data_IF_695799421469
#
_entry.id   IF_695799421469
#
_cell.length_a   1.000
_cell.length_b   1.000
_cell.length_c   1.000
_cell.angle_alpha   90.00
_cell.angle_beta   90.00
_cell.angle_gamma   90.00
#
_symmetry.space_group_name_H-M   'P 1'
#
loop_
_entity.id
_entity.type
_entity.pdbx_description
1 polymer ?
#
# COMPACT_ATOMS: atom_id res chain seq x y z
N UNK A 1 -88.74 -55.77 19.70
CA UNK A 1 -88.24 -54.71 20.42
C UNK A 1 -87.69 -53.47 19.73
N UNK A 2 -88.01 -52.46 19.83
CA UNK A 2 -88.22 -51.25 19.21
C UNK A 2 -87.19 -50.22 19.09
N UNK A 3 -86.47 -49.83 18.04
CA UNK A 3 -85.38 -49.09 17.36
C UNK A 3 -85.99 -47.79 17.19
N UNK A 4 -86.19 -47.01 18.06
CA UNK A 4 -86.86 -45.19 17.88
C UNK A 4 -85.73 -44.50 17.20
N UNK A 5 -85.87 -44.31 15.67
CA UNK A 5 -84.96 -43.15 15.26
C UNK A 5 -85.49 -41.50 15.47
N UNK A 6 -84.33 -41.15 15.59
CA UNK A 6 -84.41 -39.64 16.15
C UNK A 6 -84.55 -38.88 14.55
N UNK A 7 -85.50 -37.33 14.49
CA UNK A 7 -85.50 -36.78 13.49
C UNK A 7 -83.95 -36.03 13.49
N UNK A 8 -83.15 -35.88 12.29
CA UNK A 8 -82.52 -34.81 12.13
C UNK A 8 -82.69 -33.08 11.97
N UNK A 9 -82.35 -32.08 12.13
CA UNK A 9 -83.18 -30.63 12.06
C UNK A 9 -82.41 -30.32 10.70
N UNK A 10 -82.82 -29.73 9.64
CA UNK A 10 -82.34 -29.16 8.91
C UNK A 10 -82.15 -27.55 9.40
N UNK A 11 -80.37 -27.57 9.60
CA UNK A 11 -79.96 -25.91 9.40
C UNK A 11 -79.61 -25.39 8.20
N UNK A 12 -80.63 -24.38 8.13
CA UNK A 12 -80.12 -23.46 6.95
C UNK A 12 -79.81 -22.25 7.79
N UNK A 13 -78.47 -21.92 7.79
CA UNK A 13 -77.65 -20.83 8.11
C UNK A 13 -76.54 -20.18 6.98
N UNK A 14 -77.08 -19.14 6.64
CA UNK A 14 -76.26 -18.23 5.75
C UNK A 14 -74.61 -18.26 5.95
N UNK A 15 -73.61 -18.36 5.57
CA UNK A 15 -72.81 -17.80 6.48
C UNK A 15 -72.83 -16.33 6.69
N UNK A 16 -72.24 -15.65 7.43
CA UNK A 16 -72.31 -14.45 7.63
C UNK A 16 -71.12 -13.60 6.21
N UNK A 17 -71.35 -12.28 6.39
CA UNK A 17 -70.69 -11.78 5.11
C UNK A 17 -69.38 -11.09 5.35
N UNK A 18 -68.89 -11.60 6.45
CA UNK A 18 -67.69 -11.23 7.26
C UNK A 18 -66.65 -12.24 6.30
N UNK A 19 -67.00 -13.71 6.49
CA UNK A 19 -66.24 -14.74 6.73
C UNK A 19 -65.51 -14.66 4.60
N UNK A 20 -66.65 -13.97 4.16
CA UNK A 20 -66.08 -14.16 2.29
C UNK A 20 -65.24 -13.05 2.49
N UNK A 21 -65.28 -11.68 2.79
CA UNK A 21 -64.19 -10.94 3.19
C UNK A 21 -62.99 -11.28 3.71
N UNK A 22 -62.74 -12.24 4.41
CA UNK A 22 -61.72 -12.57 5.07
C UNK A 22 -61.03 -14.11 4.20
N UNK A 23 -61.79 -14.50 3.29
CA UNK A 23 -60.97 -15.10 2.60
C UNK A 23 -60.81 -14.55 0.80
N UNK A 24 -61.09 -13.69 0.42
CA UNK A 24 -60.87 -12.62 -0.91
C UNK A 24 -59.67 -12.23 -0.01
N UNK A 25 -59.75 -11.46 1.40
CA UNK A 25 -58.49 -10.82 1.61
C UNK A 25 -56.84 -11.64 1.54
N UNK A 26 -57.52 -13.29 2.14
CA UNK A 26 -56.33 -14.05 2.04
C UNK A 26 -55.93 -14.68 0.82
N UNK A 27 -56.56 -15.02 -0.03
CA UNK A 27 -56.35 -15.02 -1.60
C UNK A 27 -55.98 -14.00 -2.30
N UNK A 28 -56.29 -12.87 -1.90
CA UNK A 28 -55.39 -11.63 -2.40
C UNK A 28 -53.72 -11.48 -1.80
N UNK A 29 -53.78 -11.74 -0.83
CA UNK A 29 -52.21 -11.67 0.52
C UNK A 29 -51.62 -13.21 -0.52
N UNK A 30 -52.24 -14.02 -0.81
CA UNK A 30 -51.28 -15.56 -1.57
C UNK A 30 -50.70 -14.97 -3.06
N UNK A 31 -52.05 -14.66 -3.35
CA UNK A 31 -51.49 -14.17 -4.94
C UNK A 31 -50.06 -12.72 -5.10
N UNK A 32 -50.19 -11.65 -4.22
CA UNK A 32 -49.33 -10.76 -3.91
C UNK A 32 -47.96 -11.77 -3.31
N UNK A 33 -48.10 -13.29 -2.89
CA UNK A 33 -46.82 -13.60 -2.86
C UNK A 33 -45.96 -14.40 -3.99
N UNK A 34 -46.59 -14.57 -5.22
CA UNK A 34 -46.30 -15.59 -6.43
C UNK A 34 -45.15 -14.38 -7.41
N UNK A 35 -44.76 -13.15 -6.77
CA UNK A 35 -44.11 -12.24 -7.87
C UNK A 35 -42.60 -11.82 -6.92
N UNK A 36 -42.50 -12.37 -5.21
CA UNK A 36 -41.56 -12.00 -4.54
C UNK A 36 -40.71 -12.21 -5.65
N UNK A 37 -39.56 -12.23 -6.22
CA UNK A 37 -38.63 -12.86 -6.47
C UNK A 37 -36.97 -12.88 -5.02
N UNK A 38 -37.41 -14.51 -5.78
CA UNK A 38 -36.27 -15.50 -4.67
C UNK A 38 -35.89 -14.05 -3.95
N UNK A 39 -35.35 -14.45 -2.64
CA UNK A 39 -33.95 -13.91 -1.86
C UNK A 39 -32.68 -14.28 -2.31
N UNK A 40 -32.54 -14.71 -3.55
CA UNK A 40 -31.12 -14.53 -4.46
C UNK A 40 -31.14 -13.51 -5.49
N UNK A 41 -32.49 -13.05 -6.05
CA UNK A 41 -32.69 -12.28 -6.98
C UNK A 41 -32.29 -10.82 -6.86
N UNK A 42 -33.28 -10.54 -4.99
CA UNK A 42 -33.21 -9.47 -4.63
C UNK A 42 -31.42 -8.86 -4.01
N UNK A 43 -30.73 -10.08 -3.87
CA UNK A 43 -29.80 -9.95 -3.27
C UNK A 43 -28.64 -8.86 -4.60
N UNK A 44 -28.73 -9.58 -6.03
CA UNK A 44 -27.94 -9.43 -6.89
C UNK A 44 -28.36 -7.92 -7.22
N UNK A 45 -29.81 -7.70 -7.06
CA UNK A 45 -29.85 -6.06 -7.61
C UNK A 45 -29.34 -4.47 -7.06
N UNK A 46 -28.83 -5.26 -5.76
CA UNK A 46 -28.64 -3.98 -4.77
C UNK A 46 -26.91 -3.82 -4.81
N UNK A 47 -25.96 -5.42 -5.27
CA UNK A 47 -24.82 -4.65 -5.29
C UNK A 47 -23.99 -3.87 -6.24
N UNK A 48 -23.75 -2.67 -5.39
CA UNK A 48 -23.05 -1.67 -6.56
C UNK A 48 -21.54 -2.83 -7.29
N UNK A 49 -21.61 -1.86 -8.28
CA UNK A 49 -20.53 -2.13 -9.08
C UNK A 49 -19.16 -1.98 -8.34
N UNK A 50 -18.93 -0.60 -7.26
CA UNK A 50 -17.93 -0.45 -6.52
C UNK A 50 -18.03 -1.40 -5.46
N UNK A 51 -19.02 -2.13 -4.74
CA UNK A 51 -18.38 -3.19 -4.25
C UNK A 51 -17.95 -4.48 -4.45
N UNK A 52 -18.44 -4.84 -6.41
CA UNK A 52 -17.52 -6.09 -6.87
C UNK A 52 -16.09 -5.53 -7.31
N UNK A 53 -15.73 -4.37 -7.04
CA UNK A 53 -14.27 -3.95 -7.62
C UNK A 53 -13.40 -4.84 -7.41
N UNK A 54 -13.06 -5.32 -5.80
CA UNK A 54 -12.42 -5.31 -4.96
C UNK A 54 -11.91 -7.01 -5.21
N UNK A 55 -13.38 -7.86 -5.39
CA UNK A 55 -13.87 -9.45 -5.81
C UNK A 55 -12.65 -9.75 -6.47
N UNK A 56 -13.78 -8.91 -8.00
CA UNK A 56 -13.29 -8.99 -9.17
C UNK A 56 -11.38 -8.89 -9.48
N UNK A 57 -11.20 -7.74 -8.89
CA UNK A 57 -10.20 -7.18 -8.83
C UNK A 57 -8.76 -8.62 -8.58
N UNK A 58 -9.21 -8.88 -7.02
CA UNK A 58 -8.26 -10.00 -6.67
C UNK A 58 -8.65 -11.38 -7.22
N UNK A 59 -10.00 -11.93 -8.32
CA UNK A 59 -10.26 -12.74 -8.95
C UNK A 59 -9.02 -13.03 -10.37
N UNK A 60 -9.21 -11.63 -10.64
CA UNK A 60 -8.47 -11.11 -11.82
C UNK A 60 -6.85 -11.07 -11.75
N UNK A 61 -6.54 -10.92 -10.83
CA UNK A 61 -4.95 -11.13 -10.17
C UNK A 61 -4.92 -12.65 -10.31
N UNK A 62 -5.57 -13.23 -9.41
CA UNK A 62 -5.19 -15.09 -8.99
C UNK A 62 -5.20 -15.71 -10.75
N UNK A 63 -6.19 -15.12 -11.30
CA UNK A 63 -6.28 -16.00 -13.25
C UNK A 63 -5.33 -15.33 -13.73
N UNK A 64 -4.33 -14.07 -13.30
CA UNK A 64 -3.73 -13.95 -14.32
C UNK A 64 -1.98 -14.74 -13.84
N UNK A 65 -2.52 -15.07 -12.49
CA UNK A 65 -1.18 -16.65 -12.37
C UNK A 65 -1.31 -17.48 -13.06
N UNK A 66 -2.39 -17.85 -13.43
CA UNK A 66 -2.70 -19.29 -14.08
C UNK A 66 -2.75 -18.96 -15.90
N UNK A 67 -2.82 -18.22 -16.18
CA UNK A 67 -3.27 -17.74 -17.71
C UNK A 67 -1.85 -16.92 -18.39
N UNK A 68 -1.48 -17.64 -19.20
CA UNK A 68 -0.84 -17.28 -20.42
C UNK A 68 -1.27 -15.64 -20.43
N UNK A 69 -0.62 -14.71 -19.86
CA UNK A 69 -0.68 -13.17 -20.65
C UNK A 69 -0.18 -13.06 -21.85
N UNK A 70 -0.50 -12.20 -22.80
CA UNK A 70 0.02 -11.69 -23.75
C UNK A 70 1.16 -10.48 -23.61
N UNK A 71 2.31 -10.23 -24.05
CA UNK A 71 3.08 -9.40 -23.68
C UNK A 71 2.18 -7.71 -23.52
N UNK A 72 2.00 -7.55 -24.44
CA UNK A 72 0.75 -6.29 -24.11
C UNK A 72 0.36 -6.05 -23.39
N UNK A 73 -0.93 -6.67 -22.61
CA UNK A 73 -1.48 -6.82 -21.36
C UNK A 73 -0.24 -7.19 -20.25
N UNK A 74 0.38 -7.53 -20.24
CA UNK A 74 1.26 -7.60 -19.28
C UNK A 74 2.19 -6.51 -18.90
N UNK A 75 2.76 -5.74 -20.03
CA UNK A 75 2.86 -4.15 -19.86
C UNK A 75 2.05 -3.30 -19.89
N UNK A 76 0.83 -3.54 -19.53
CA UNK A 76 -0.18 -2.43 -19.39
C UNK A 76 -0.47 -2.86 -17.99
N UNK A 77 -0.71 -4.08 -17.06
CA UNK A 77 -0.74 -4.17 -16.15
C UNK A 77 0.92 -4.04 -14.85
N UNK A 78 1.41 -3.98 -15.66
CA UNK A 78 2.67 -3.33 -15.08
C UNK A 78 3.08 -1.70 -15.11
N UNK A 79 2.41 -1.16 -15.73
CA UNK A 79 2.45 0.35 -16.01
C UNK A 79 1.70 0.44 -14.68
N UNK A 80 0.66 -0.41 -14.45
CA UNK A 80 -0.63 0.03 -13.67
C UNK A 80 -0.20 -0.73 -12.25
N UNK A 81 0.54 -1.03 -11.94
CA UNK A 81 1.13 -1.72 -10.78
C UNK A 81 2.54 -0.39 -10.40
N UNK A 82 3.13 0.09 -11.31
CA UNK A 82 4.26 0.90 -11.03
C UNK A 82 2.85 2.09 -10.15
N UNK A 83 2.15 2.60 -11.36
CA UNK A 83 1.51 3.80 -11.02
C UNK A 83 0.57 3.55 -9.52
N UNK A 84 0.11 2.64 -9.61
CA UNK A 84 -0.18 2.42 -8.01
C UNK A 84 0.18 2.80 -6.86
N UNK A 85 1.51 2.11 -6.88
CA UNK A 85 2.68 2.11 -5.91
C UNK A 85 3.31 3.22 -5.61
N UNK A 86 3.45 4.37 -6.88
CA UNK A 86 3.38 5.60 -6.96
C UNK A 86 2.37 6.67 -6.29
N UNK A 87 0.85 5.93 -6.51
CA UNK A 87 -0.02 6.66 -5.78
C UNK A 87 -0.36 6.45 -4.05
N UNK A 88 0.20 5.23 -3.98
CA UNK A 88 0.36 4.87 -2.36
C UNK A 88 1.52 5.54 -1.81
N UNK A 89 2.90 5.43 -2.69
CA UNK A 89 3.53 6.15 -1.93
C UNK A 89 3.60 8.14 -1.84
N UNK A 90 2.56 8.65 -2.75
CA UNK A 90 2.63 9.86 -2.63
C UNK A 90 1.37 10.63 -1.26
N UNK A 91 0.15 9.31 -1.55
CA UNK A 91 -0.47 9.41 -0.34
C UNK A 91 0.18 9.36 0.70
N UNK A 92 0.74 8.46 1.52
CA UNK A 92 1.67 8.07 2.66
C UNK A 92 2.38 9.38 3.12
N UNK A 93 3.30 10.29 2.03
CA UNK A 93 3.60 11.46 2.41
C UNK A 93 2.96 12.52 2.76
N UNK A 94 1.43 12.86 2.08
CA UNK A 94 0.53 13.53 2.41
C UNK A 94 -0.24 13.09 3.81
N UNK A 95 -0.61 12.01 4.08
CA UNK A 95 -1.22 11.79 5.09
C UNK A 95 -1.09 12.52 6.62
N UNK A 96 -1.65 12.83 7.47
CA UNK A 96 -1.35 13.45 8.81
C UNK A 96 -1.23 12.14 9.72
N UNK A 97 -2.29 11.71 9.69
CA UNK A 97 -2.06 10.69 11.22
C UNK A 97 -2.26 8.94 10.85
N UNK A 98 -1.42 8.27 10.48
CA UNK A 98 -1.46 6.50 10.31
C UNK A 98 -2.96 6.07 10.07
N UNK A 99 -3.78 6.48 11.17
CA UNK A 99 -5.51 5.88 10.98
C UNK A 99 -6.23 6.60 10.46
N UNK A 100 -5.75 7.61 9.51
CA UNK A 100 -6.62 8.05 8.26
C UNK A 100 -6.67 7.55 7.13
N UNK A 101 -5.64 6.61 6.51
CA UNK A 101 -5.51 5.79 5.51
C UNK A 101 -5.48 3.95 6.36
N UNK A 102 -7.01 3.47 7.20
CA UNK A 102 -7.08 2.57 7.83
C UNK A 102 -7.10 1.41 6.28
N UNK A 103 -7.04 1.51 5.48
CA UNK A 103 -7.10 0.34 5.08
C UNK A 103 -5.55 0.16 4.02
N UNK A 104 -4.59 1.04 4.76
CA UNK A 104 -3.30 0.91 3.84
C UNK A 104 -2.97 -0.83 3.81
N UNK A 105 -3.04 -1.12 5.14
CA UNK A 105 -2.44 -2.85 5.19
C UNK A 105 -3.14 -3.79 4.74
N UNK A 106 -4.40 -3.31 4.38
CA UNK A 106 -4.95 -4.55 2.97
C UNK A 106 -4.13 -3.71 1.49
N UNK A 107 -4.34 -2.40 1.28
CA UNK A 107 -3.56 -2.24 0.01
C UNK A 107 -2.38 -2.81 0.11
N UNK A 108 -1.53 -2.98 0.67
CA UNK A 108 -0.15 -3.31 0.88
C UNK A 108 0.09 -5.09 0.44
N UNK A 109 -1.08 -5.74 0.95
CA UNK A 109 -1.58 -6.87 0.88
C UNK A 109 -1.91 -7.27 -0.75
N UNK A 110 -2.77 -6.29 -0.94
CA UNK A 110 -3.41 -6.58 -2.72
C UNK A 110 -2.32 -6.02 -3.54
N UNK A 111 -1.50 -5.27 -3.37
CA UNK A 111 -0.59 -4.60 -4.28
C UNK A 111 0.79 -6.03 -4.16
N UNK A 112 1.26 -6.52 -3.27
CA UNK A 112 1.99 -7.46 -3.09
C UNK A 112 1.53 -8.81 -3.70
N UNK A 113 0.08 -9.39 -3.68
CA UNK A 113 -0.39 -10.61 -4.53
C UNK A 113 0.03 -9.97 -6.07
N UNK A 114 -0.85 -8.70 -6.36
CA UNK A 114 -0.56 -8.54 -7.58
C UNK A 114 0.63 -8.34 -8.13
N UNK A 115 1.76 -7.78 -7.93
CA UNK A 115 3.12 -7.62 -8.16
C UNK A 115 3.95 -9.64 -8.36
N UNK A 116 2.79 -10.37 -7.39
CA UNK A 116 3.49 -11.63 -7.64
C UNK A 116 2.76 -12.36 -8.64
N UNK A 117 1.55 -12.18 -9.12
CA UNK A 117 1.12 -12.36 -10.48
C UNK A 117 1.80 -11.89 -11.43
N UNK A 118 2.01 -10.83 -11.35
CA UNK A 118 2.81 -10.18 -13.06
C UNK A 118 4.19 -10.80 -12.57
N UNK A 119 5.23 -10.86 -11.58
CA UNK A 119 6.20 -12.31 -11.54
C UNK A 119 5.96 -12.84 -12.11
N UNK A 120 5.02 -14.17 -11.53
CA UNK A 120 4.69 -15.69 -12.38
C UNK A 120 4.41 -15.01 -13.97
N UNK A 121 3.81 -14.14 -14.52
CA UNK A 121 3.28 -13.91 -16.05
C UNK A 121 4.21 -13.77 -16.61
N UNK A 122 5.50 -12.67 -16.34
CA UNK A 122 6.65 -12.13 -16.65
C UNK A 122 7.60 -13.43 -16.95
N UNK A 123 8.14 -14.22 -15.83
CA UNK A 123 8.84 -15.37 -15.72
C UNK A 123 8.09 -16.46 -16.67
N UNK A 124 7.17 -16.68 -16.90
CA UNK A 124 6.42 -17.34 -18.33
C UNK A 124 6.69 -17.11 -19.41
N UNK A 125 6.75 -15.68 -19.64
CA UNK A 125 7.15 -15.24 -20.70
C UNK A 125 8.45 -15.12 -21.16
N UNK A 126 9.28 -15.18 -20.10
CA UNK A 126 11.03 -15.34 -20.11
C UNK A 126 11.26 -16.52 -20.86
N UNK A 127 10.83 -17.40 -19.74
CA UNK A 127 11.05 -18.74 -19.95
C UNK A 127 10.57 -19.66 -21.83
N UNK A 128 9.52 -19.70 -22.34
CA UNK A 128 8.62 -19.64 -22.84
C UNK A 128 9.23 -18.98 -23.78
N UNK A 129 9.40 -17.68 -24.46
CA UNK A 129 9.58 -17.04 -25.39
C UNK A 129 10.76 -16.20 -25.48
N UNK A 130 11.67 -16.39 -24.71
CA UNK A 130 13.15 -15.68 -24.49
C UNK A 130 14.11 -16.07 -25.32
N UNK A 131 14.10 -16.94 -26.69
CA UNK A 131 14.70 -17.37 -27.76
C UNK A 131 14.36 -16.16 -28.80
N UNK A 132 12.51 -15.66 -29.01
CA UNK A 132 12.60 -14.22 -29.79
C UNK A 132 13.11 -13.00 -29.59
N UNK A 133 13.57 -12.75 -28.04
CA UNK A 133 14.29 -11.64 -28.18
C UNK A 133 13.86 -11.20 -26.90
N UNK A 134 14.96 -9.71 -26.78
CA UNK A 134 14.65 -9.15 -25.41
C UNK A 134 13.21 -8.18 -25.25
N UNK A 135 12.37 -8.47 -26.34
CA UNK A 135 10.99 -7.92 -25.95
C UNK A 135 10.02 -9.16 -25.65
N UNK A 136 10.30 -10.20 -26.00
CA UNK A 136 9.87 -11.71 -25.31
C UNK A 136 8.58 -11.12 -24.28
N UNK A 137 8.87 -10.72 -22.86
CA UNK A 137 8.03 -10.45 -22.20
C UNK A 137 7.34 -9.23 -22.03
N UNK A 138 7.56 -8.07 -23.03
CA UNK A 138 7.17 -6.82 -23.13
C UNK A 138 8.16 -5.78 -23.48
N UNK A 139 7.37 -4.30 -23.86
CA UNK A 139 8.66 -3.04 -24.29
C UNK A 139 8.95 -3.03 -22.53
N UNK A 140 8.15 -3.10 -21.55
CA UNK A 140 8.71 -2.44 -20.08
C UNK A 140 9.58 -3.35 -19.76
N UNK A 141 9.68 -4.56 -19.51
CA UNK A 141 10.73 -5.22 -18.99
C UNK A 141 12.56 -5.23 -19.87
N UNK A 142 11.61 -4.90 -21.29
CA UNK A 142 13.03 -4.55 -22.31
C UNK A 142 14.08 -3.48 -21.96
N UNK A 143 13.05 -2.25 -21.82
CA UNK A 143 13.19 -0.93 -21.81
C UNK A 143 14.10 -0.95 -20.50
N UNK A 144 13.59 -1.34 -19.22
CA UNK A 144 14.46 -1.46 -17.91
C UNK A 144 15.53 -2.16 -18.19
N UNK A 145 15.89 -3.38 -18.60
CA UNK A 145 16.77 -4.28 -19.15
C UNK A 145 18.14 -3.40 -19.77
N UNK A 146 17.49 -2.85 -20.79
CA UNK A 146 18.42 -1.96 -22.03
C UNK A 146 18.75 -1.11 -21.12
N UNK A 147 17.88 -0.32 -20.43
CA UNK A 147 18.78 1.08 -19.35
C UNK A 147 19.82 0.64 -18.14
N UNK A 148 19.92 -0.48 -17.64
CA UNK A 148 20.39 -1.07 -16.78
C UNK A 148 21.30 -1.38 -17.14
N UNK A 149 21.41 -2.35 -18.15
CA UNK A 149 22.63 -3.22 -18.92
C UNK A 149 23.48 -2.07 -19.73
N UNK A 150 22.97 -0.89 -20.03
CA UNK A 150 24.26 0.26 -20.60
C UNK A 150 25.06 0.06 -21.40
N UNK A 151 24.85 -1.62 -22.37
CA UNK A 151 25.99 -1.94 -23.15
C UNK A 151 26.82 -3.05 -22.67
N UNK A 152 27.24 -3.35 -21.35
CA UNK A 152 27.90 -3.96 -20.83
C UNK A 152 26.85 -4.97 -19.85
N UNK A 153 26.96 -5.56 -20.08
CA UNK A 153 25.76 -6.95 -19.55
C UNK A 153 26.69 -7.01 -17.82
N UNK A 154 27.24 -7.61 -17.90
CA UNK A 154 28.51 -7.53 -16.64
C UNK A 154 27.97 -6.57 -15.74
N UNK A 155 28.40 -5.56 -15.97
CA UNK A 155 28.17 -4.36 -15.48
C UNK A 155 27.19 -3.84 -14.85
N UNK A 156 25.26 -4.23 -15.59
CA UNK A 156 24.62 -4.20 -15.43
C UNK A 156 24.05 -5.51 -14.42
N UNK A 157 24.14 -6.66 -14.65
CA UNK A 157 24.34 -7.58 -13.31
C UNK A 157 24.89 -7.22 -12.02
N UNK A 158 25.95 -6.69 -12.15
CA UNK A 158 26.21 -6.47 -10.75
C UNK A 158 25.92 -5.14 -10.18
N UNK A 159 25.23 -4.26 -11.05
CA UNK A 159 24.85 -3.03 -10.29
C UNK A 159 22.79 -3.87 -9.79
N UNK A 160 22.47 -4.54 -10.76
CA UNK A 160 21.15 -5.14 -10.60
C UNK A 160 21.13 -5.81 -9.45
N UNK A 161 22.37 -6.88 -8.65
CA UNK A 161 22.78 -7.50 -7.61
C UNK A 161 22.84 -6.83 -6.51
N UNK A 162 23.36 -5.50 -6.86
CA UNK A 162 23.12 -4.32 -5.71
C UNK A 162 22.12 -3.93 -5.13
N UNK A 163 21.07 -3.78 -6.16
CA UNK A 163 19.89 -3.26 -5.99
C UNK A 163 19.30 -4.23 -5.30
N UNK A 164 19.51 -5.76 -5.72
CA UNK A 164 18.13 -6.60 -4.72
C UNK A 164 18.95 -6.89 -3.29
N UNK A 165 19.91 -6.69 -3.16
CA UNK A 165 20.71 -6.51 -2.21
C UNK A 165 20.50 -5.83 -0.79
N UNK A 166 20.51 -3.90 -1.66
CA UNK A 166 19.92 -3.35 -1.10
C UNK A 166 18.34 -2.89 -0.72
N UNK A 167 17.18 -3.56 -1.61
CA UNK A 167 16.08 -4.41 -1.45
C UNK A 167 15.83 -5.17 -0.43
N UNK A 168 16.39 -5.70 -0.43
CA UNK A 168 16.16 -7.25 0.90
C UNK A 168 16.95 -6.98 2.01
N UNK A 169 17.77 -6.59 2.05
CA UNK A 169 18.54 -6.38 3.01
C UNK A 169 18.45 -5.07 3.93
N UNK A 170 18.28 -3.85 3.06
CA UNK A 170 18.03 -2.65 3.62
C UNK A 170 16.78 -2.31 3.84
N UNK A 171 16.00 -2.31 2.78
CA UNK A 171 14.66 -1.61 2.81
C UNK A 171 13.57 -2.75 3.29
N UNK A 172 13.74 -3.97 3.04
CA UNK A 172 13.07 -4.97 3.36
C UNK A 172 12.66 -5.34 4.92
N UNK A 173 13.89 -5.24 5.48
CA UNK A 173 14.11 -5.83 7.09
C UNK A 173 14.21 -4.62 7.64
N UNK A 174 14.45 -3.77 6.91
CA UNK A 174 14.34 -2.15 7.87
C UNK A 174 13.12 -1.99 7.81
N UNK A 175 11.78 -1.76 7.05
CA UNK A 175 10.58 -1.64 7.22
C UNK A 175 9.55 -2.45 8.25
N UNK A 176 9.95 -3.74 7.95
CA UNK A 176 9.34 -4.99 9.02
C UNK A 176 9.59 -4.55 10.43
N UNK A 177 10.81 -3.97 10.42
CA UNK A 177 11.48 -4.13 11.75
C UNK A 177 11.21 -2.72 12.26
N UNK A 178 10.67 -1.81 11.85
CA UNK A 178 10.10 -0.43 12.13
C UNK A 178 8.57 -1.06 12.55
N UNK A 179 8.12 -1.26 11.60
CA UNK A 179 6.58 -1.99 12.18
C UNK A 179 6.34 -2.81 13.15
N UNK A 180 7.60 -3.69 13.15
CA UNK A 180 6.93 -4.74 14.26
C UNK A 180 7.30 -3.59 15.64
N UNK A 181 8.35 -3.00 16.00
CA UNK A 181 8.70 -2.41 17.21
C UNK A 181 8.26 -1.29 17.25
N UNK A 182 6.90 -0.50 16.61
CA UNK A 182 6.38 0.71 16.41
C UNK A 182 5.01 -0.13 17.06
N UNK A 183 4.39 -1.24 16.53
CA UNK A 183 3.34 -1.88 16.64
C UNK A 183 3.22 -2.59 17.91
N UNK A 184 4.48 -2.65 18.38
CA UNK A 184 4.31 -3.50 19.96
C UNK A 184 4.70 -2.49 20.68
N UNK A 185 5.32 -1.23 20.81
CA UNK A 185 5.56 -0.28 21.61
C UNK A 185 3.63 0.93 21.35
N UNK A 186 2.77 0.55 20.50
CA UNK A 186 1.83 1.59 20.76
C UNK A 186 0.73 0.66 21.49
N UNK A 187 0.44 -0.63 21.01
CA UNK A 187 -0.34 -1.69 21.49
C UNK A 187 0.29 -1.96 23.16
N UNK A 188 1.31 -1.88 23.36
CA UNK A 188 1.89 -2.02 25.12
C UNK A 188 1.30 -0.42 25.87
N UNK A 189 1.29 0.19 25.23
CA UNK A 189 0.98 2.01 25.55
C UNK A 189 -0.58 2.02 25.69
N UNK A 190 -1.46 1.03 24.92
CA UNK A 190 -2.79 1.14 24.85
C UNK A 190 -3.87 0.97 26.38
N UNK A 191 -3.75 0.02 27.85
CA UNK A 191 -4.09 0.03 28.65
C UNK A 191 -4.06 1.43 29.13
N UNK A 192 -2.53 1.80 28.94
CA UNK A 192 -2.25 3.30 29.96
C UNK A 192 -3.40 4.39 29.38
N UNK A 193 -3.25 4.64 28.12
CA UNK A 193 -4.03 5.53 26.74
C UNK A 193 -5.89 5.40 27.85
N UNK A 194 -6.05 3.54 27.82
CA UNK A 194 -7.37 3.97 28.23
C UNK A 194 -7.75 4.02 29.72
N UNK A 195 -6.70 4.15 30.71
CA UNK A 195 -7.08 4.73 31.83
C UNK A 195 -6.94 6.16 32.00
N UNK A 196 -6.04 6.40 31.02
CA UNK A 196 -6.12 8.15 31.19
C UNK A 196 -7.49 8.67 30.29
N UNK A 197 -8.16 8.08 29.40
CA UNK A 197 -9.42 8.68 29.20
C UNK A 197 -10.63 8.55 30.23
N UNK A 198 -10.46 7.34 31.13
CA UNK A 198 -11.52 7.03 32.25
C UNK A 198 -10.80 7.90 33.03
N UNK A 199 -9.32 8.36 33.67
CA UNK A 199 -9.39 9.34 34.32
C UNK A 199 -10.17 11.27 33.98
N UNK A 200 -10.09 11.06 32.90
CA UNK A 200 -10.01 12.59 32.23
C UNK A 200 -11.42 12.37 32.47
N UNK A 201 -12.50 11.43 32.00
CA UNK A 201 -14.04 10.85 32.14
C UNK A 201 -14.44 11.33 34.03
N UNK A 202 -13.31 10.60 34.44
CA UNK A 202 -14.32 10.26 36.18
C UNK A 202 -13.52 12.11 36.75
N UNK A 203 -12.97 12.51 36.17
CA UNK A 203 -12.57 13.98 36.37
C UNK A 203 -13.46 15.25 36.22
N UNK A 204 -14.47 15.01 35.41
CA UNK A 204 -15.23 15.91 34.66
C UNK A 204 -14.74 16.23 33.17
N UNK A 205 -13.35 16.49 33.01
CA UNK A 205 -12.59 17.00 31.71
C UNK A 205 -13.35 16.59 30.60
N UNK A 206 -13.36 15.58 30.04
CA UNK A 206 -14.59 15.38 29.20
C UNK A 206 -15.52 14.75 29.61
N UNK A 207 -16.72 14.69 28.31
CA UNK A 207 -17.91 14.01 28.65
C UNK A 207 -18.19 12.43 28.33
N UNK A 208 -19.14 11.55 27.95
CA UNK A 208 -19.30 10.61 27.91
C UNK A 208 -19.07 10.37 26.67
N UNK A 209 -19.55 11.14 25.67
CA UNK A 209 -19.24 10.75 24.25
C UNK A 209 -18.07 11.43 23.90
N UNK A 210 -17.22 12.25 24.28
CA UNK A 210 -16.22 11.92 23.58
C UNK A 210 -14.89 10.85 24.25
N UNK A 211 -15.36 10.62 25.47
CA UNK A 211 -14.53 9.54 25.91
C UNK A 211 -14.97 8.06 24.98
N UNK A 212 -16.08 7.85 24.43
CA UNK A 212 -16.96 6.92 23.73
C UNK A 212 -15.76 7.21 22.34
N UNK A 213 -15.75 8.20 22.10
CA UNK A 213 -15.01 8.56 20.66
C UNK A 213 -13.29 8.44 20.44
N UNK A 214 -13.15 8.61 21.67
CA UNK A 214 -11.61 8.39 21.95
C UNK A 214 -11.25 6.76 22.27
N UNK A 215 -12.12 6.48 22.84
CA UNK A 215 -11.91 4.83 23.19
C UNK A 215 -12.26 4.31 21.55
N UNK A 216 -12.67 4.84 20.66
CA UNK A 216 -13.07 4.13 19.09
C UNK A 216 -11.89 4.34 18.74
N UNK A 217 -11.35 5.61 18.11
CA UNK A 217 -9.67 6.27 18.14
C UNK A 217 -8.81 5.08 18.50
N UNK A 218 -9.28 5.00 19.54
CA UNK A 218 -8.01 4.38 20.34
C UNK A 218 -8.16 3.04 19.91
N UNK A 219 -9.46 2.37 19.40
CA UNK A 219 -9.17 0.34 18.92
C UNK A 219 -8.77 0.46 17.50
N UNK A 220 -9.46 2.00 16.51
CA UNK A 220 -9.15 2.00 15.26
C UNK A 220 -7.13 1.78 15.30
N UNK A 221 -6.55 2.42 16.36
CA UNK A 221 -5.14 2.61 15.77
C UNK A 221 -4.71 1.33 16.58
N UNK A 222 -5.27 0.62 17.34
CA UNK A 222 -4.61 -0.50 17.49
C UNK A 222 -4.96 -1.37 16.67
N UNK A 223 -6.08 -1.48 16.11
CA UNK A 223 -6.09 -2.56 14.75
C UNK A 223 -5.51 -2.34 13.38
N UNK A 224 -4.90 -1.11 13.37
CA UNK A 224 -4.18 -0.37 12.04
C UNK A 224 -2.90 -1.03 12.50
N UNK A 225 -2.14 -0.78 14.03
CA UNK A 225 -1.15 -1.15 14.37
C UNK A 225 -0.90 -3.19 14.12
N UNK A 226 -2.01 -3.20 14.57
CA UNK A 226 -1.71 -4.84 14.32
C UNK A 226 -1.73 -5.52 13.10
N UNK A 227 -2.67 -5.08 12.12
CA UNK A 227 -2.82 -4.98 11.07
C UNK A 227 -1.65 -4.88 9.90
N UNK A 228 -1.04 -4.02 10.25
CA UNK A 228 0.34 -3.19 9.98
C UNK A 228 1.56 -4.12 9.70
N UNK A 229 1.51 -5.12 11.04
CA UNK A 229 2.59 -5.65 11.71
C UNK A 229 2.85 -6.85 10.53
N UNK A 230 1.57 -7.51 10.77
CA UNK A 230 0.87 -8.59 9.72
C UNK A 230 1.46 -8.48 8.39
N UNK A 231 1.12 -7.33 7.69
CA UNK A 231 0.94 -6.64 6.34
C UNK A 231 2.59 -6.64 5.42
N UNK A 232 3.67 -6.16 6.75
CA UNK A 232 4.95 -5.36 6.40
C UNK A 232 5.49 -7.51 6.28
N UNK A 233 5.13 -7.97 7.46
CA UNK A 233 5.85 -9.47 7.57
C UNK A 233 5.63 -10.13 5.73
N UNK A 234 4.13 -9.98 5.43
CA UNK A 234 3.99 -10.38 4.06
C UNK A 234 4.57 -10.22 3.71
N UNK A 235 4.65 -8.61 2.98
CA UNK A 235 6.00 -8.16 1.97
C UNK A 235 7.50 -8.55 2.04
N UNK A 236 7.46 -8.71 3.29
CA UNK A 236 8.90 -9.18 3.31
C UNK A 236 9.44 -10.82 2.56
N UNK A 237 8.17 -11.14 2.95
CA UNK A 237 8.33 -12.65 2.58
C UNK A 237 8.10 -12.35 0.43
N UNK A 238 6.94 -11.85 0.09
CA UNK A 238 7.60 -11.56 -1.07
C UNK A 238 8.88 -10.94 -1.97
N UNK A 239 9.09 -10.15 -1.34
CA UNK A 239 11.19 -10.12 -1.55
C UNK A 239 11.93 -10.90 -1.73
N UNK A 240 11.84 -11.85 -0.63
CA UNK A 240 12.43 -13.22 -1.21
C UNK A 240 12.06 -13.86 -2.34
N UNK A 241 10.93 -14.21 -2.31
CA UNK A 241 10.09 -15.27 -3.40
C UNK A 241 10.64 -14.49 -4.81
N UNK A 242 10.59 -13.35 -4.59
CA UNK A 242 10.96 -12.27 -6.07
C UNK A 242 12.55 -12.80 -6.11
N UNK A 243 13.65 -12.32 -5.55
CA UNK A 243 15.03 -13.25 -5.16
C UNK A 243 14.81 -14.72 -5.97
N UNK A 244 14.15 -15.42 -5.25
CA UNK A 244 13.90 -17.23 -5.83
C UNK A 244 13.89 -16.84 -7.34
N UNK A 245 12.58 -16.34 -7.79
CA UNK A 245 11.86 -16.36 -9.30
C UNK A 245 13.32 -15.67 -10.17
N UNK A 246 13.57 -14.88 -9.49
CA UNK A 246 14.98 -13.80 -10.63
C UNK A 246 16.15 -15.45 -11.16
N UNK A 247 16.49 -15.74 -9.43
CA UNK A 247 17.42 -16.60 -9.48
C UNK A 247 17.32 -17.78 -10.66
N UNK A 248 15.83 -18.38 -10.67
CA UNK A 248 15.09 -19.28 -11.56
C UNK A 248 15.20 -19.05 -12.78
N UNK A 249 14.76 -17.60 -13.19
CA UNK A 249 14.55 -16.64 -14.95
C UNK A 249 16.25 -16.64 -14.92
N UNK A 250 17.31 -17.02 -14.48
CA UNK A 250 18.70 -16.62 -15.04
C UNK A 250 19.25 -18.17 -14.99
N UNK A 251 18.77 -18.86 -14.56
CA UNK A 251 19.52 -20.33 -14.48
C UNK A 251 18.76 -21.36 -15.22
N UNK A 252 17.29 -21.26 -15.38
CA UNK A 252 16.25 -22.06 -16.21
C UNK A 252 16.46 -21.60 -17.60
N UNK A 253 16.30 -19.97 -17.04
CA UNK A 253 16.02 -19.12 -18.96
C UNK A 253 17.73 -19.71 -19.85
N UNK A 254 18.75 -19.69 -19.22
CA UNK A 254 19.92 -19.84 -19.66
C UNK A 254 19.81 -21.45 -20.32
N UNK A 255 19.82 -22.73 -19.43
CA UNK A 255 19.16 -24.03 -19.78
C UNK A 255 18.48 -23.94 -21.00
N UNK A 256 17.34 -23.25 -20.78
CA UNK A 256 15.95 -23.42 -21.83
C UNK A 256 16.18 -23.08 -23.16
N UNK A 257 17.00 -21.74 -22.99
CA UNK A 257 17.89 -21.19 -24.52
C UNK A 257 18.95 -21.92 -25.36
N UNK A 258 20.09 -22.46 -24.77
CA UNK A 258 20.98 -23.12 -25.07
C UNK A 258 20.60 -24.23 -25.07
N UNK A 259 19.39 -25.36 -24.46
CA UNK A 259 19.57 -27.15 -25.01
C UNK A 259 18.30 -27.21 -25.33
N UNK A 260 17.29 -26.10 -25.06
CA UNK A 260 15.76 -26.50 -26.01
C UNK A 260 15.99 -25.69 -27.02
N UNK A 261 16.17 -24.33 -27.23
CA UNK A 261 16.11 -23.67 -28.41
C UNK A 261 17.55 -23.47 -29.23
N UNK A 262 18.16 -24.30 -28.90
CA UNK A 262 19.85 -24.18 -29.54
C UNK A 262 20.28 -22.30 -29.84
N UNK A 263 20.01 -22.13 -28.76
CA UNK A 263 20.96 -20.52 -28.94
C UNK A 263 22.37 -20.90 -28.52
N UNK A 264 23.03 -19.70 -29.57
CA UNK A 264 24.44 -19.39 -29.10
C UNK A 264 24.73 -18.93 -27.75
N UNK A 265 25.73 -19.64 -27.05
CA UNK A 265 25.97 -19.71 -25.44
C UNK A 265 25.70 -17.98 -25.48
N UNK A 266 26.70 -17.15 -25.93
CA UNK A 266 26.97 -15.50 -26.01
C UNK A 266 25.32 -15.19 -26.45
N UNK A 267 24.09 -15.09 -27.03
CA UNK A 267 22.84 -14.75 -27.71
C UNK A 267 22.22 -14.99 -26.13
N UNK A 268 22.16 -16.36 -25.49
CA UNK A 268 21.08 -16.74 -24.60
C UNK A 268 21.70 -16.03 -23.31
N UNK A 269 23.28 -15.92 -23.12
CA UNK A 269 23.59 -15.36 -21.82
C UNK A 269 22.83 -13.62 -21.89
N UNK A 270 23.28 -13.08 -23.31
CA UNK A 270 22.84 -11.85 -23.51
C UNK A 270 21.37 -11.25 -23.03
N UNK A 271 21.07 -12.16 -23.99
CA UNK A 271 18.93 -12.44 -24.17
C UNK A 271 18.36 -12.06 -22.61
N UNK A 272 18.69 -13.42 -22.22
CA UNK A 272 18.27 -13.97 -20.84
C UNK A 272 18.88 -12.95 -19.41
N UNK A 273 19.83 -12.33 -19.54
CA UNK A 273 20.31 -11.21 -18.39
C UNK A 273 19.76 -10.14 -19.16
N UNK A 274 19.23 -9.79 -20.40
CA UNK A 274 18.24 -8.10 -20.23
C UNK A 274 17.59 -8.42 -19.38
N UNK A 275 16.66 -9.69 -20.21
CA UNK A 275 14.87 -10.19 -19.42
C UNK A 275 14.91 -10.14 -18.41
N UNK A 276 15.79 -10.82 -17.75
CA UNK A 276 15.91 -10.88 -15.99
C UNK A 276 16.18 -9.89 -15.20
N UNK A 277 17.05 -8.70 -15.66
CA UNK A 277 17.27 -7.44 -14.92
C UNK A 277 15.89 -6.60 -15.38
N UNK A 278 15.13 -7.12 -16.38
CA UNK A 278 14.36 -6.04 -16.51
C UNK A 278 13.01 -6.55 -16.06
N UNK A 279 13.12 -7.61 -15.71
CA UNK A 279 11.68 -8.42 -14.80
C UNK A 279 12.10 -7.97 -13.50
N UNK A 280 13.17 -8.25 -13.27
CA UNK A 280 13.53 -7.95 -11.63
C UNK A 280 13.44 -6.54 -11.10
N UNK A 281 14.05 -5.48 -12.33
CA UNK A 281 13.42 -3.87 -11.84
C UNK A 281 12.40 -3.21 -11.65
N UNK A 282 11.57 -3.95 -12.70
CA UNK A 282 9.70 -3.72 -12.76
C UNK A 282 9.79 -3.74 -11.45
N UNK A 283 9.53 -5.10 -10.63
CA UNK A 283 9.25 -5.58 -9.56
C UNK A 283 9.79 -4.92 -8.28
N UNK A 284 11.18 -4.51 -8.57
CA UNK A 284 11.91 -3.96 -7.39
C UNK A 284 11.61 -2.46 -7.32
N UNK A 285 10.67 -1.81 -8.62
CA UNK A 285 10.98 -0.55 -8.26
C UNK A 285 9.39 -0.10 -7.35
N UNK A 286 8.42 -0.93 -7.23
CA UNK A 286 7.33 -0.95 -7.00
C UNK A 286 7.09 -1.15 -5.39
N UNK A 287 8.10 -2.20 -5.28
CA UNK A 287 8.66 -2.94 -3.78
C UNK A 287 9.05 -2.00 -3.11
N UNK A 288 9.94 -1.16 -3.44
CA UNK A 288 10.38 0.01 -2.98
C UNK A 288 9.86 1.13 -2.56
N UNK A 289 8.72 1.35 -3.41
CA UNK A 289 7.85 2.54 -3.00
C UNK A 289 6.79 2.36 -1.80
N UNK A 290 6.45 1.16 -2.17
CA UNK A 290 5.37 0.94 -1.22
C UNK A 290 6.18 0.11 0.17
N UNK A 291 7.62 -0.12 0.15
CA UNK A 291 8.18 -0.23 1.61
C UNK A 291 8.54 0.86 2.11
N UNK A 292 9.16 1.91 1.59
CA UNK A 292 9.12 3.01 1.64
C UNK A 292 7.87 3.79 2.29
N UNK A 293 6.74 3.77 2.09
CA UNK A 293 5.15 4.33 1.94
C UNK A 293 4.91 3.85 3.44
N UNK A 294 4.94 2.66 3.65
CA UNK A 294 4.99 1.77 4.55
C UNK A 294 5.79 2.17 6.26
N UNK A 295 6.99 2.19 6.03
CA UNK A 295 7.88 3.31 6.91
C UNK A 295 7.50 4.46 7.06
N UNK A 296 7.32 5.33 6.16
CA UNK A 296 7.30 6.77 6.96
C UNK A 296 5.75 6.58 7.33
N UNK A 297 4.39 6.24 7.31
CA UNK A 297 3.12 5.97 7.82
C UNK A 297 3.52 5.25 9.49
N UNK A 298 4.33 4.20 9.49
CA UNK A 298 4.50 4.18 10.52
C UNK A 298 4.54 4.94 11.51
N UNK A 299 5.96 5.56 10.99
CA UNK A 299 7.11 5.98 11.92
C UNK A 299 6.08 7.42 12.17
N UNK A 300 4.98 7.90 11.40
CA UNK A 300 4.46 9.07 11.98
C UNK A 300 3.61 8.86 13.29
N UNK A 301 3.68 7.84 14.27
CA UNK A 301 2.93 7.47 15.01
C UNK A 301 2.10 8.89 15.78
N UNK A 302 2.98 10.23 16.13
CA UNK A 302 2.63 11.00 16.89
C UNK A 302 3.08 12.31 16.01
N UNK A 303 2.60 12.60 14.81
CA UNK A 303 2.51 14.05 14.42
C UNK A 303 1.23 13.77 14.21
N UNK A 304 1.02 15.15 13.30
CA UNK A 304 -0.08 15.78 13.44
C UNK A 304 -0.76 16.24 11.95
N UNK A 305 0.47 16.53 11.34
CA UNK A 305 0.85 17.61 10.11
C UNK A 305 1.31 17.03 8.89
N UNK A 306 1.48 16.97 8.00
CA UNK A 306 2.04 16.74 6.70
C UNK A 306 3.71 16.70 7.09
N UNK A 307 3.86 15.48 6.10
CA UNK A 307 5.37 15.60 6.44
C UNK A 307 6.40 16.75 6.17
N UNK A 308 5.99 17.28 4.97
CA UNK A 308 6.95 18.42 4.54
C UNK A 308 6.87 19.77 5.58
N UNK A 309 5.70 20.08 6.21
CA UNK A 309 5.67 21.02 7.43
C UNK A 309 6.17 20.45 8.15
N UNK A 310 6.36 19.67 8.79
CA UNK A 310 7.32 19.23 10.33
C UNK A 310 8.44 18.61 9.87
N UNK A 311 9.28 18.74 8.56
CA UNK A 311 10.56 18.57 8.24
C UNK A 311 10.85 20.23 7.71
N UNK A 312 10.18 20.87 7.69
CA UNK A 312 10.12 22.57 7.48
C UNK A 312 10.59 22.95 8.79
N UNK A 313 9.56 22.35 9.91
CA UNK A 313 9.23 22.86 10.72
C UNK A 313 10.69 22.89 12.26
N UNK A 314 11.29 21.39 11.77
CA UNK A 314 12.18 20.90 12.97
C UNK A 314 13.58 21.19 12.13
N UNK A 315 14.00 20.54 10.85
CA UNK A 315 15.41 21.09 10.37
C UNK A 315 15.28 22.01 9.51
N UNK A 316 14.49 22.87 8.87
CA UNK A 316 14.84 24.12 8.37
C UNK A 316 15.17 25.66 9.37
N UNK A 317 13.97 25.36 10.17
CA UNK A 317 13.96 26.46 11.50
C UNK A 317 15.09 27.34 12.40
N UNK A 318 15.83 25.68 12.80
CA UNK A 318 17.11 26.39 13.80
C UNK A 318 18.38 26.94 12.70
N UNK A 319 19.16 28.66 13.01
CA UNK A 319 19.41 29.20 12.01
C UNK A 319 21.10 28.68 12.14
N UNK A 320 21.69 27.84 13.07
CA UNK A 320 23.02 27.23 13.59
C UNK A 320 23.16 26.19 13.18
N UNK A 321 22.44 24.56 12.91
CA UNK A 321 22.98 23.57 12.49
C UNK A 321 22.99 24.13 10.62
N UNK A 322 22.43 24.81 9.91
CA UNK A 322 21.83 25.78 8.58
C UNK A 322 24.02 26.11 8.32
N UNK A 323 23.87 26.88 9.59
CA UNK A 323 25.19 27.82 9.16
C UNK A 323 26.47 27.04 9.48
N UNK A 324 26.33 26.06 10.60
CA UNK A 324 27.60 24.88 10.54
C UNK A 324 27.83 24.17 9.43
N UNK A 325 26.26 23.61 8.39
CA UNK A 325 26.42 22.87 7.73
C UNK A 325 27.00 23.58 6.50
N UNK A 326 26.81 25.01 6.61
CA UNK A 326 26.92 25.83 5.66
C UNK A 326 28.62 26.00 5.26
N UNK A 327 29.53 26.41 6.73
CA UNK A 327 30.22 26.80 6.89
C UNK A 327 30.92 25.17 6.66
N UNK A 328 30.61 24.00 6.80
CA UNK A 328 31.35 23.19 6.59
C UNK A 328 31.94 22.42 5.37
N UNK A 329 30.69 23.10 4.38
CA UNK A 329 30.90 22.71 2.83
C UNK A 329 31.26 23.91 2.36
N UNK A 330 31.93 25.13 2.91
CA UNK A 330 32.45 26.14 2.13
C UNK A 330 33.88 25.28 2.43
N UNK A 331 34.52 25.21 3.47
CA UNK A 331 35.91 24.54 3.66
C UNK A 331 36.26 23.16 2.79
N UNK A 332 35.06 22.22 2.73
CA UNK A 332 35.47 21.30 2.07
C UNK A 332 35.77 21.45 0.20
N UNK A 333 35.03 22.86 -0.21
CA UNK A 333 35.02 23.57 -1.26
C UNK A 333 36.78 23.84 -1.51
N UNK A 334 37.47 23.87 -0.42
CA UNK A 334 38.99 24.27 -0.60
C UNK A 334 40.23 23.03 -0.80
N UNK A 335 39.60 21.74 -0.69
CA UNK A 335 39.95 20.26 -0.77
C UNK A 335 40.43 20.22 -2.45
N UNK A 336 41.75 20.36 -2.85
CA UNK A 336 41.81 19.74 -4.25
C UNK A 336 41.61 18.54 -4.30
N UNK A 337 40.31 17.95 -5.34
CA UNK A 337 40.02 16.82 -6.00
C UNK A 337 38.45 17.10 -5.84
N UNK A 338 38.23 17.85 -4.83
CA UNK A 338 36.74 17.61 -4.70
C UNK A 338 35.51 19.27 -5.46
N UNK A 339 34.62 18.96 -6.21
CA UNK A 339 34.21 19.60 -7.07
C UNK A 339 33.46 20.97 -6.97
N UNK A 340 34.71 21.79 -6.61
CA UNK A 340 34.40 23.43 -5.71
C UNK A 340 32.86 24.16 -5.98
N UNK A 341 32.53 23.91 -7.35
CA UNK A 341 31.40 25.14 -7.68
C UNK A 341 30.46 24.16 -6.24
N UNK A 342 30.24 22.96 -6.77
CA UNK A 342 28.98 22.34 -6.18
C UNK A 342 29.09 22.57 -4.63
N UNK A 343 29.90 22.37 -3.84
CA UNK A 343 31.00 23.01 -2.71
C UNK A 343 30.08 24.23 -2.30
N UNK A 344 30.51 25.38 -2.93
CA UNK A 344 30.63 26.56 -2.72
C UNK A 344 28.74 26.74 -3.25
N UNK A 345 27.87 25.97 -3.92
CA UNK A 345 26.76 26.52 -4.10
C UNK A 345 25.79 26.03 -3.33
N UNK A 346 26.31 25.12 -2.86
CA UNK A 346 25.58 24.01 -1.78
C UNK A 346 25.92 24.79 0.04
N UNK A 347 27.04 25.17 -0.06
CA UNK A 347 27.56 26.23 1.33
C UNK A 347 26.66 27.29 1.99
N UNK A 348 27.11 27.89 0.26
CA UNK A 348 26.58 29.27 0.50
C UNK A 348 25.01 29.78 0.43
N UNK A 349 24.37 28.93 -0.63
CA UNK A 349 22.86 28.56 -0.38
C UNK A 349 22.47 28.07 1.27
N UNK A 350 23.06 26.79 1.95
CA UNK A 350 22.85 26.80 3.34
C UNK A 350 23.69 27.94 4.09
N UNK A 351 24.43 28.75 4.25
CA UNK A 351 24.44 29.75 4.52
C UNK A 351 23.74 30.87 5.17
N UNK A 352 23.52 31.32 3.42
CA UNK A 352 22.17 32.72 3.54
C UNK A 352 21.02 32.46 4.02
N UNK A 353 20.34 30.93 3.73
CA UNK A 353 18.94 30.83 4.23
C UNK A 353 19.36 30.84 5.98
N UNK A 354 20.36 30.36 6.66
CA UNK A 354 20.71 30.48 7.96
C UNK A 354 20.83 31.58 8.74
N UNK A 355 21.62 32.38 7.55
CA UNK A 355 21.87 33.81 8.04
C UNK A 355 20.99 35.01 8.00
N UNK A 356 19.93 34.78 7.01
CA UNK A 356 19.05 35.25 6.73
C UNK A 356 17.63 35.13 8.08
N UNK A 357 17.66 33.37 8.66
CA UNK A 357 16.95 33.39 9.37
C UNK A 357 17.31 33.68 11.00
N UNK A 358 18.47 33.87 11.27
CA UNK A 358 19.40 34.11 12.69
C UNK A 358 18.98 35.94 12.48
N UNK A 359 19.16 36.31 11.42
CA UNK A 359 18.41 38.08 11.69
C UNK A 359 17.01 37.97 11.90
N UNK A 360 16.28 37.37 11.49
CA UNK A 360 14.72 37.43 11.56
C UNK A 360 14.27 37.26 13.07
N UNK A 361 15.86 35.71 13.85
CA UNK A 361 14.86 35.77 14.67
C UNK A 361 15.75 36.75 16.12
N UNK A 362 16.71 37.53 15.29
CA UNK A 362 17.65 38.71 16.51
C UNK A 362 16.20 39.48 16.55
N UNK A 363 15.36 39.79 15.49
CA UNK A 363 14.74 40.86 14.90
C UNK A 363 13.58 41.08 16.02
N UNK A 364 12.91 39.48 15.80
CA UNK A 364 11.78 39.23 16.84
C UNK A 364 11.97 38.89 18.32
N UNK A 365 13.65 39.22 18.33
CA UNK A 365 13.75 38.94 19.99
C UNK A 365 14.01 40.83 20.63
N UNK A 366 14.48 41.16 19.73
CA UNK A 366 14.48 42.83 19.94
C UNK A 366 13.08 43.48 20.19
N UNK A 367 11.86 43.04 19.09
CA UNK A 367 10.75 43.40 19.38
C UNK A 367 10.04 43.04 20.75
N UNK A 368 9.84 41.79 20.70
CA UNK A 368 9.59 41.19 22.29
C UNK A 368 10.09 42.10 23.02
N UNK A 369 11.47 41.89 22.82
CA UNK A 369 11.95 42.90 24.30
C UNK A 369 11.69 44.38 24.39
N UNK A 370 11.42 44.82 23.58
CA UNK A 370 11.14 46.44 23.44
C UNK A 370 9.16 46.31 24.36
N UNK A 371 8.40 45.28 23.55
CA UNK A 371 7.29 45.26 24.63
C UNK A 371 6.96 44.97 25.93
N UNK A 372 7.64 44.01 26.62
CA UNK A 372 8.35 43.80 27.45
C UNK A 372 9.13 44.90 28.82
N UNK A 373 9.35 45.65 27.82
CA UNK A 373 9.90 47.23 28.78
C UNK A 373 8.75 47.91 28.97
N UNK A 374 8.48 47.53 30.75
CA UNK A 374 7.47 48.50 31.66
C UNK A 374 7.83 50.20 31.42
N UNK A 375 6.58 50.66 30.73
CA UNK A 375 6.32 52.37 30.53
C UNK A 375 6.56 52.93 31.61
#
# INVERSE_FOLDING_TARGET
MATQSTPVPAIGGGLPAQGAAEIRSSTRRAANRGNAAGPFSQGLSKISWTELGVPLGVLGVVLAMITPLPPFVLDSLIALNITLSLVVLLVGLYIGKPSEFSLFPTTLLLMTLFRLALNVSSSRLILLNGNTGTSAAGHIIEAFGQFVVGGNYIVGAVIFLVLIAIQYVVINHGAVRISEVTARFTLDAMPGKQMSIDSDLNAGLIDEDEARNRRKQLAAEASFYGAMDGASRFTQRDALASVIITAINIVAGFLIGVLDHGMDLRRALETYTVLTIGDGLVTVIPALMISISGGLIVTRASSESALGKDFRAQVLTKPQPLLLAGGVMLALAIFPGLPALTFLALGGGLGLVGWRKRQAMLAAEKELALKKAPS
#
